data_IF_635282651247
#
_entry.id   IF_635282651247
#
_cell.length_a   1.000
_cell.length_b   1.000
_cell.length_c   1.000
_cell.angle_alpha   90.00
_cell.angle_beta   90.00
_cell.angle_gamma   90.00
#
_symmetry.space_group_name_H-M   'P 1'
#
loop_
_entity.id
_entity.type
_entity.pdbx_description
1 polymer ?
#
# COMPACT_ATOMS: atom_id res chain seq x y z
N UNK A 1 33.64 -38.41 15.38
CA UNK A 1 33.81 -37.38 14.72
C UNK A 1 32.30 -36.31 14.55
N UNK A 2 32.24 -35.76 15.15
CA UNK A 2 31.26 -34.23 15.33
C UNK A 2 30.86 -33.93 14.12
N UNK A 3 29.56 -34.32 13.71
CA UNK A 3 29.12 -33.84 12.30
C UNK A 3 28.92 -32.23 12.33
N UNK A 4 30.13 -31.43 11.74
CA UNK A 4 30.06 -30.16 11.76
C UNK A 4 28.69 -29.61 11.32
N UNK A 5 27.50 -29.44 11.72
CA UNK A 5 26.61 -28.65 11.06
C UNK A 5 26.44 -27.98 9.69
N UNK A 6 26.28 -28.34 9.09
CA UNK A 6 25.94 -27.98 7.71
C UNK A 6 25.12 -26.56 7.21
N UNK A 7 25.96 -26.08 7.16
CA UNK A 7 25.80 -24.50 7.05
C UNK A 7 24.38 -24.49 6.19
N UNK A 8 23.10 -24.01 6.68
CA UNK A 8 22.19 -23.66 6.09
C UNK A 8 22.13 -23.37 4.52
N UNK A 9 21.38 -23.52 3.86
CA UNK A 9 20.66 -22.80 2.54
C UNK A 9 20.67 -21.47 2.54
N UNK A 10 21.28 -20.59 2.41
CA UNK A 10 20.58 -19.10 2.23
C UNK A 10 19.32 -19.35 1.38
N UNK A 11 18.11 -18.66 1.43
CA UNK A 11 16.94 -18.26 1.07
C UNK A 11 16.88 -17.09 0.28
N UNK A 12 16.72 -16.98 -1.04
CA UNK A 12 16.96 -16.11 -1.64
C UNK A 12 15.31 -15.65 -1.74
N UNK A 13 14.95 -13.98 -2.31
CA UNK A 13 13.86 -13.77 -1.89
C UNK A 13 13.73 -12.62 -3.32
N UNK A 14 12.67 -12.74 -4.29
CA UNK A 14 12.06 -11.98 -5.07
C UNK A 14 11.12 -10.92 -5.12
N UNK A 15 10.73 -10.00 -4.29
CA UNK A 15 9.32 -9.16 -4.75
C UNK A 15 9.00 -8.65 -5.85
N UNK A 16 7.92 -8.98 -6.33
CA UNK A 16 7.04 -7.84 -7.67
C UNK A 16 6.27 -7.68 -7.16
N UNK A 17 6.17 -6.27 -7.50
CA UNK A 17 5.52 -5.37 -6.20
C UNK A 17 4.82 -4.47 -7.84
N UNK A 18 3.82 -4.63 -7.75
CA UNK A 18 2.46 -3.84 -8.47
C UNK A 18 1.56 -2.78 -7.76
N UNK A 19 2.10 -1.49 -8.20
CA UNK A 19 1.02 -0.73 -7.25
C UNK A 19 -0.74 -0.42 -7.03
N UNK A 20 -1.06 -0.44 -6.32
CA UNK A 20 -2.51 0.48 -6.47
C UNK A 20 -3.23 -0.80 -6.98
N UNK A 21 -2.97 -2.72 -6.55
CA UNK A 21 -3.57 -3.68 -7.20
C UNK A 21 -4.14 -4.37 -6.15
N UNK A 22 -5.69 -4.30 -5.87
CA UNK A 22 -6.27 -5.04 -4.85
C UNK A 22 -6.57 -6.78 -5.27
N UNK A 23 -7.22 -7.30 -4.36
CA UNK A 23 -7.39 -8.86 -4.59
C UNK A 23 -7.78 -9.00 -5.42
N UNK A 24 -9.37 -8.43 -5.38
CA UNK A 24 -10.30 -8.32 -6.40
C UNK A 24 -10.36 -7.67 -7.77
N UNK A 25 -9.32 -6.65 -7.57
CA UNK A 25 -9.02 -6.24 -8.92
C UNK A 25 -8.02 -7.22 -9.84
N UNK A 26 -7.15 -7.94 -9.13
CA UNK A 26 -5.86 -8.84 -9.84
C UNK A 26 -7.19 -9.87 -10.43
N UNK A 27 -8.04 -10.04 -9.66
CA UNK A 27 -9.28 -11.34 -10.53
C UNK A 27 -9.83 -10.60 -11.74
N UNK A 28 -9.96 -9.34 -11.26
CA UNK A 28 -10.75 -8.67 -12.69
C UNK A 28 -10.04 -8.46 -14.09
N UNK A 29 -8.75 -8.04 -13.69
CA UNK A 29 -7.97 -7.41 -14.13
C UNK A 29 -6.70 -8.46 -15.42
N UNK A 30 -6.27 -9.28 -14.30
CA UNK A 30 -5.00 -10.30 -14.64
C UNK A 30 -5.70 -11.58 -14.78
N UNK A 31 -6.79 -12.32 -15.01
CA UNK A 31 -6.85 -13.74 -15.38
C UNK A 31 -6.24 -14.54 -15.69
N UNK A 32 -5.42 -14.19 -16.43
CA UNK A 32 -4.74 -14.87 -17.41
C UNK A 32 -3.97 -15.45 -16.01
N UNK A 33 -2.93 -14.39 -15.57
CA UNK A 33 -1.72 -14.57 -14.84
C UNK A 33 -2.09 -14.72 -13.41
N UNK A 34 -3.14 -14.85 -13.00
CA UNK A 34 -4.01 -15.63 -11.95
C UNK A 34 -3.90 -16.86 -11.80
N UNK A 35 -4.82 -16.91 -12.52
CA UNK A 35 -4.62 -18.83 -13.53
C UNK A 35 -3.31 -19.30 -13.45
N UNK A 36 -2.74 -18.72 -13.84
CA UNK A 36 -1.16 -19.09 -13.90
C UNK A 36 -0.09 -19.02 -12.52
N UNK A 37 -0.44 -18.23 -11.88
CA UNK A 37 0.72 -18.33 -10.49
C UNK A 37 -0.54 -19.31 -9.67
N UNK A 38 -1.66 -19.29 -9.68
CA UNK A 38 -2.31 -20.52 -9.28
C UNK A 38 -1.75 -22.17 -9.06
N UNK A 39 -1.94 -22.06 -10.48
CA UNK A 39 -1.31 -23.75 -10.88
C UNK A 39 0.00 -24.14 -10.12
N UNK A 40 1.00 -22.52 -10.73
CA UNK A 40 2.55 -22.88 -9.93
C UNK A 40 2.58 -23.06 -8.53
N UNK A 41 1.08 -23.33 -7.97
CA UNK A 41 1.27 -23.16 -6.63
C UNK A 41 1.49 -22.06 -5.31
N UNK A 42 1.20 -20.10 -5.73
CA UNK A 42 1.39 -19.23 -4.93
C UNK A 42 0.46 -19.76 -4.23
N UNK A 43 0.62 -19.39 -2.75
CA UNK A 43 -0.54 -19.13 -1.82
C UNK A 43 -0.90 -17.30 -1.68
N UNK A 44 -1.98 -17.42 -2.29
CA UNK A 44 -2.81 -16.36 -1.86
C UNK A 44 -3.50 -16.02 -0.51
N UNK A 45 -2.64 -14.74 -0.03
CA UNK A 45 -2.95 -14.59 1.49
C UNK A 45 -4.36 -13.24 1.74
N UNK A 46 -5.37 -14.37 1.62
CA UNK A 46 -6.95 -13.84 1.56
C UNK A 46 -7.21 -12.74 2.32
N UNK A 47 -6.68 -12.83 3.55
CA UNK A 47 -6.87 -11.99 4.73
C UNK A 47 -5.41 -10.84 4.90
N UNK A 48 -4.77 -10.87 3.89
CA UNK A 48 -4.02 -9.64 3.90
C UNK A 48 -4.45 -8.37 4.27
N UNK A 49 -3.81 -7.28 5.17
CA UNK A 49 -4.47 -5.89 5.35
C UNK A 49 -3.42 -4.75 5.01
N UNK A 50 -3.67 -3.62 4.18
CA UNK A 50 -2.35 -2.93 4.27
C UNK A 50 -2.41 -2.04 5.48
N UNK A 51 -1.63 -1.28 6.28
CA UNK A 51 -1.21 -0.65 7.38
C UNK A 51 -1.64 1.06 7.44
N UNK A 52 -0.96 1.30 6.14
CA UNK A 52 -1.35 2.89 6.60
C UNK A 52 -2.00 3.19 4.71
N UNK A 53 -2.14 4.72 4.68
CA UNK A 53 -2.48 5.34 3.33
C UNK A 53 -2.09 4.68 1.77
N UNK A 54 -0.66 4.90 2.23
CA UNK A 54 -0.01 4.97 0.55
C UNK A 54 0.83 4.38 0.81
N UNK A 55 1.66 4.30 -0.36
CA UNK A 55 2.95 3.77 -0.68
C UNK A 55 4.05 3.97 0.31
N UNK A 56 4.73 4.88 0.63
CA UNK A 56 5.81 5.17 1.42
C UNK A 56 5.69 4.84 2.51
N UNK A 57 4.57 4.67 4.00
CA UNK A 57 4.36 4.55 5.10
C UNK A 57 4.00 2.86 5.07
N UNK A 58 3.64 1.94 3.95
CA UNK A 58 3.00 1.02 3.77
C UNK A 58 4.09 -0.16 3.74
N UNK A 59 5.02 0.70 2.80
CA UNK A 59 6.81 0.05 2.28
C UNK A 59 7.70 0.17 3.52
N UNK A 60 7.71 1.02 3.81
CA UNK A 60 8.43 1.38 5.26
C UNK A 60 7.91 0.29 6.40
N UNK A 61 6.77 0.19 6.62
CA UNK A 61 6.41 -0.48 7.55
C UNK A 61 6.60 -2.29 6.93
N UNK A 62 7.24 -2.53 5.66
CA UNK A 62 7.51 -4.11 5.21
C UNK A 62 9.39 -4.10 5.77
N UNK A 63 9.55 -2.95 5.16
CA UNK A 63 11.02 -2.30 5.22
C UNK A 63 11.91 -2.58 6.95
N UNK A 64 11.33 -2.08 7.87
CA UNK A 64 11.57 -1.45 9.00
C UNK A 64 10.41 -1.74 9.88
N UNK A 65 9.67 -2.22 9.84
CA UNK A 65 8.49 -2.68 10.73
C UNK A 65 7.82 -1.61 12.01
N UNK A 66 8.41 -0.27 10.93
CA UNK A 66 7.58 0.92 11.99
C UNK A 66 6.21 1.44 11.24
N UNK A 67 5.73 2.03 11.87
CA UNK A 67 5.24 2.99 11.52
C UNK A 67 5.04 4.40 11.01
N UNK A 68 4.11 5.38 10.77
CA UNK A 68 4.32 6.54 10.08
C UNK A 68 4.75 7.67 11.48
N UNK A 69 4.38 7.50 12.33
CA UNK A 69 4.37 8.09 13.19
C UNK A 69 6.26 7.54 14.12
N UNK A 70 6.26 6.64 14.04
CA UNK A 70 7.51 6.01 14.61
C UNK A 70 9.25 5.99 13.45
N UNK A 71 8.60 6.54 12.30
CA UNK A 71 9.46 6.58 10.57
C UNK A 71 9.87 7.58 10.72
N UNK A 72 8.35 8.95 11.55
CA UNK A 72 8.67 10.25 11.88
C UNK A 72 10.26 10.50 13.23
N UNK A 73 9.56 10.25 13.62
CA UNK A 73 10.28 9.77 15.56
C UNK A 73 12.04 9.71 14.88
N UNK A 74 11.96 8.79 14.27
CA UNK A 74 13.40 8.09 13.90
C UNK A 74 14.03 9.22 12.59
N UNK A 75 13.70 9.58 12.48
CA UNK A 75 14.03 10.61 11.32
C UNK A 75 14.23 9.71 9.96
N UNK A 76 13.32 8.99 9.25
CA UNK A 76 12.92 8.37 8.44
C UNK A 76 12.10 9.06 7.16
N UNK A 77 11.56 10.40 7.87
CA UNK A 77 10.47 11.03 6.87
C UNK A 77 11.18 11.17 5.37
N UNK A 78 12.62 10.83 4.73
CA UNK A 78 12.60 11.00 3.45
C UNK A 78 12.53 12.71 3.13
N UNK A 79 12.09 13.78 3.65
CA UNK A 79 12.10 15.20 3.67
C UNK A 79 13.33 15.85 3.80
N UNK A 80 14.24 15.39 4.24
CA UNK A 80 15.34 15.98 4.87
C UNK A 80 16.29 15.35 4.42
N UNK A 81 17.61 15.62 3.42
CA UNK A 81 18.60 14.58 2.71
C UNK A 81 19.26 13.93 4.13
N UNK A 82 19.96 12.64 3.69
CA UNK A 82 20.65 11.77 4.61
C UNK A 82 19.24 11.28 5.46
N UNK A 83 18.25 11.45 6.13
CA UNK A 83 17.62 11.18 6.46
C UNK A 83 17.19 9.60 6.51
N UNK A 84 16.52 8.88 5.12
CA UNK A 84 16.90 7.99 4.34
C UNK A 84 17.64 6.97 4.36
N UNK A 85 18.93 7.59 4.41
CA UNK A 85 20.20 6.62 4.05
C UNK A 85 20.33 6.11 6.01
N UNK A 86 20.19 6.67 6.74
CA UNK A 86 20.03 6.28 8.10
C UNK A 86 19.09 5.35 8.39
N UNK A 87 18.02 5.22 7.76
CA UNK A 87 17.10 4.12 8.38
C UNK A 87 17.37 2.52 8.45
N UNK A 88 16.65 2.01 9.63
CA UNK A 88 17.36 0.91 9.71
C UNK A 88 16.27 -0.52 8.74
N UNK A 89 16.58 -0.44 7.46
CA UNK A 89 15.56 -0.77 6.77
C UNK A 89 16.51 -2.16 6.57
N UNK A 90 15.70 -3.55 6.29
CA UNK A 90 15.87 -4.56 6.05
C UNK A 90 16.58 -5.06 5.21
N UNK A 91 16.69 -4.81 3.82
CA UNK A 91 17.63 -4.89 2.90
C UNK A 91 18.99 -4.78 3.38
N UNK A 92 19.45 -3.85 4.21
CA UNK A 92 20.72 -3.90 5.03
C UNK A 92 21.14 -5.32 5.41
N UNK A 93 20.16 -5.83 6.33
CA UNK A 93 20.34 -7.34 7.13
C UNK A 93 20.64 -7.91 6.10
N UNK A 94 20.34 -8.01 4.88
CA UNK A 94 20.61 -8.97 3.72
C UNK A 94 21.67 -8.59 3.11
N UNK A 95 22.12 -7.81 2.51
CA UNK A 95 23.49 -7.14 2.43
C UNK A 95 24.49 -7.40 3.67
N UNK A 96 23.97 -7.23 4.58
CA UNK A 96 25.95 -7.60 5.87
C UNK A 96 25.67 -8.97 6.05
N UNK A 97 24.83 -9.93 5.35
CA UNK A 97 24.75 -11.31 5.69
C UNK A 97 24.81 -11.94 4.47
N UNK A 98 25.40 -10.99 3.30
CA UNK A 98 26.39 -11.63 2.19
C UNK A 98 24.84 -11.74 0.75
N UNK A 99 23.94 -11.35 0.85
CA UNK A 99 22.92 -11.28 -0.49
C UNK A 99 23.24 -10.30 -0.83
N UNK A 100 22.69 -10.80 -2.37
CA UNK A 100 22.77 -9.45 -3.57
C UNK A 100 22.08 -9.02 -3.61
N UNK A 101 21.25 -7.05 -2.89
CA UNK A 101 20.44 -6.54 -3.21
C UNK A 101 20.23 -5.95 -4.26
N UNK A 102 18.89 -6.15 -4.58
CA UNK A 102 18.31 -4.82 -5.68
C UNK A 102 16.91 -4.71 -4.91
N UNK A 103 17.16 -2.89 -5.60
CA UNK A 103 15.48 -1.98 -6.25
C UNK A 103 15.78 -1.48 -7.15
N UNK A 104 14.31 -1.47 -7.43
CA UNK A 104 13.96 -0.61 -8.66
C UNK A 104 12.36 -0.27 -9.04
N UNK A 105 12.37 0.92 -9.28
CA UNK A 105 10.99 1.04 -9.60
C UNK A 105 10.81 1.80 -10.93
N UNK A 106 9.40 1.60 -11.88
CA UNK A 106 9.50 1.71 -13.33
C UNK A 106 9.13 3.15 -13.65
N UNK A 107 8.77 4.34 -12.28
CA UNK A 107 8.69 5.37 -12.70
C UNK A 107 9.21 6.79 -11.87
N UNK A 108 10.37 7.35 -12.84
CA UNK A 108 11.42 8.21 -12.14
C UNK A 108 10.36 9.04 -11.34
N UNK A 109 9.91 9.78 -11.71
CA UNK A 109 9.11 11.01 -10.74
C UNK A 109 8.16 10.69 -9.52
N UNK A 110 7.21 9.39 -9.84
CA UNK A 110 6.89 9.36 -9.16
C UNK A 110 7.63 7.76 -7.65
N UNK A 111 8.72 7.20 -7.92
CA UNK A 111 9.27 6.36 -7.16
C UNK A 111 9.06 6.84 -5.57
N UNK A 112 8.94 5.85 -4.94
CA UNK A 112 8.57 5.92 -3.38
C UNK A 112 8.97 6.57 -2.48
N UNK A 113 10.82 6.65 -3.01
CA UNK A 113 11.52 7.55 -2.26
C UNK A 113 12.27 8.79 -2.92
N UNK A 114 11.29 8.82 -3.82
CA UNK A 114 11.82 10.31 -4.24
C UNK A 114 10.74 11.35 -4.52
N UNK A 115 9.26 10.62 -4.87
CA UNK A 115 7.40 11.73 -4.59
C UNK A 115 7.79 12.53 -3.63
N UNK A 116 7.56 13.62 -3.95
CA UNK A 116 7.99 14.78 -2.34
C UNK A 116 8.84 14.15 -1.46
N UNK A 117 10.23 13.46 -1.83
CA UNK A 117 11.37 13.30 -1.12
C UNK A 117 12.64 13.74 -1.39
N UNK A 118 13.82 13.56 -0.49
CA UNK A 118 14.77 14.04 -1.05
C UNK A 118 15.79 13.37 -1.76
N UNK A 119 14.87 11.64 -1.11
CA UNK A 119 15.96 10.46 -2.20
C UNK A 119 17.07 10.12 -1.22
N UNK A 120 17.94 8.95 -1.44
CA UNK A 120 18.78 8.64 -0.76
C UNK A 120 20.28 8.93 -1.55
N UNK A 121 21.34 9.49 -0.91
CA UNK A 121 22.24 9.98 -0.77
C UNK A 121 23.19 9.16 -1.31
N UNK A 122 23.23 7.48 -1.13
CA UNK A 122 23.97 6.72 -1.28
C UNK A 122 23.13 5.21 -1.99
N UNK A 123 23.28 4.67 -2.46
CA UNK A 123 22.67 3.32 -3.15
C UNK A 123 22.18 2.75 -1.93
N UNK A 124 21.00 2.61 -1.76
CA UNK A 124 20.23 1.50 -0.66
C UNK A 124 20.60 0.12 -0.90
N UNK A 125 20.82 -0.16 -2.42
CA UNK A 125 21.09 -1.87 -2.15
C UNK A 125 21.89 -1.61 -3.39
N UNK A 126 22.63 -2.46 -3.67
CA UNK A 126 23.85 -3.30 -4.33
C UNK A 126 23.46 -3.26 -6.15
N UNK A 127 22.42 -3.05 -6.26
CA UNK A 127 22.09 -2.88 -7.63
C UNK A 127 20.82 -1.59 -7.21
N UNK A 128 21.14 -0.76 -7.71
CA UNK A 128 20.03 0.36 -7.63
C UNK A 128 19.29 1.01 -8.46
N UNK A 129 18.32 0.66 -9.23
CA UNK A 129 18.26 0.96 -10.46
C UNK A 129 17.63 2.45 -10.88
N UNK A 130 17.30 2.77 -9.68
CA UNK A 130 16.74 4.34 -10.73
C UNK A 130 18.03 5.04 -11.34
N UNK A 131 18.89 5.34 -11.52
CA UNK A 131 19.74 5.95 -12.73
C UNK A 131 19.46 5.38 -14.03
N UNK A 132 19.16 4.01 -14.09
CA UNK A 132 19.02 3.28 -15.08
C UNK A 132 17.65 3.84 -15.80
N UNK A 133 16.41 3.45 -14.66
CA UNK A 133 15.37 3.67 -15.21
C UNK A 133 15.25 5.48 -15.62
N UNK A 134 15.98 6.54 -14.89
CA UNK A 134 15.70 7.56 -15.64
C UNK A 134 16.36 7.93 -16.75
N UNK A 135 17.61 7.16 -16.98
CA UNK A 135 18.22 7.29 -18.67
C UNK A 135 17.56 7.15 -19.28
N UNK A 136 16.32 5.98 -19.20
CA UNK A 136 15.29 5.32 -19.45
C UNK A 136 14.59 5.80 -20.22
N UNK A 137 13.55 7.20 -19.51
CA UNK A 137 13.22 7.75 -19.45
C UNK A 137 13.35 8.99 -20.64
N UNK A 138 14.58 9.13 -21.17
CA UNK A 138 15.13 10.04 -21.97
C UNK A 138 15.09 9.66 -22.99
N UNK A 139 14.87 8.60 -23.24
CA UNK A 139 14.65 7.76 -24.77
C UNK A 139 13.28 8.05 -25.60
N UNK A 140 12.56 9.04 -25.08
CA UNK A 140 10.94 9.32 -25.40
C UNK A 140 9.99 8.47 -24.54
N UNK A 141 9.07 9.30 -24.15
CA UNK A 141 8.03 8.62 -23.72
C UNK A 141 6.78 9.14 -24.09
N UNK A 142 5.80 8.10 -24.24
CA UNK A 142 4.61 8.08 -24.48
C UNK A 142 3.12 7.68 -23.32
N UNK A 143 2.71 9.22 -22.94
CA UNK A 143 1.98 8.63 -21.57
C UNK A 143 0.44 7.84 -22.09
N UNK A 144 -0.23 6.80 -21.18
CA UNK A 144 -1.37 6.79 -21.22
C UNK A 144 -2.15 6.35 -19.72
N UNK A 145 -3.10 7.17 -19.60
CA UNK A 145 -4.13 6.97 -18.44
C UNK A 145 -2.75 8.03 -17.07
N UNK A 146 -1.93 9.25 -18.14
CA UNK A 146 -1.12 10.26 -17.30
C UNK A 146 -0.38 9.54 -16.99
N UNK A 147 0.55 7.93 -17.24
CA UNK A 147 1.20 7.05 -16.32
C UNK A 147 2.22 7.30 -17.61
N UNK A 148 3.66 7.29 -17.91
CA UNK A 148 4.59 6.75 -18.39
C UNK A 148 4.65 5.54 -18.89
N UNK A 149 3.89 5.05 -20.75
CA UNK A 149 4.00 3.62 -21.02
C UNK A 149 5.15 3.08 -21.51
N UNK A 150 5.49 3.95 -22.50
CA UNK A 150 7.00 3.19 -23.21
C UNK A 150 8.23 4.43 -22.49
N UNK A 151 9.23 3.79 -22.72
CA UNK A 151 10.24 3.85 -22.48
C UNK A 151 11.40 3.27 -23.91
N UNK A 152 10.84 4.37 -24.31
CA UNK A 152 12.60 3.57 -26.14
C UNK A 152 10.99 2.91 -26.53
N UNK A 153 11.99 1.43 -27.04
CA UNK A 153 11.06 0.61 -27.98
C UNK A 153 10.18 -0.31 -26.99
N UNK A 154 10.64 -0.43 -26.18
CA UNK A 154 9.41 -1.47 -24.83
C UNK A 154 8.98 -0.50 -23.49
N UNK A 155 7.30 -1.37 -23.45
CA UNK A 155 7.00 -0.28 -21.99
C UNK A 155 7.59 0.22 -21.00
N UNK A 156 7.40 0.92 -19.75
CA UNK A 156 8.47 0.86 -18.66
C UNK A 156 8.16 -0.24 -17.54
N UNK A 157 7.30 -0.41 -17.43
CA UNK A 157 6.59 -2.01 -16.91
C UNK A 157 7.33 -3.12 -17.51
N UNK A 158 7.47 -3.26 -18.59
CA UNK A 158 7.61 -4.56 -19.22
C UNK A 158 9.97 -4.87 -18.97
N UNK A 159 10.58 -3.34 -18.98
CA UNK A 159 11.60 -2.61 -18.78
C UNK A 159 12.11 -3.59 -17.77
N UNK A 160 11.52 -2.83 -16.36
CA UNK A 160 11.35 -3.08 -14.70
C UNK A 160 11.23 -5.21 -14.63
N UNK A 161 10.49 -5.92 -15.52
CA UNK A 161 10.02 -6.91 -15.44
C UNK A 161 11.21 -7.72 -15.88
N UNK A 162 11.81 -7.04 -17.07
CA UNK A 162 13.24 -7.77 -17.68
C UNK A 162 14.21 -7.63 -16.41
N UNK A 163 14.24 -6.23 -15.55
CA UNK A 163 15.65 -6.16 -14.88
C UNK A 163 14.96 -7.00 -13.65
N UNK A 164 14.48 -7.66 -13.32
CA UNK A 164 13.93 -8.34 -12.42
C UNK A 164 14.08 -10.23 -12.60
N UNK A 165 13.63 -9.94 -13.79
CA UNK A 165 14.11 -11.73 -14.65
C UNK A 165 16.10 -11.55 -14.50
N UNK A 166 16.48 -10.78 -15.38
CA UNK A 166 17.88 -10.36 -15.24
C UNK A 166 18.46 -11.01 -13.94
N UNK A 167 18.11 -9.77 -12.82
CA UNK A 167 18.78 -9.89 -11.89
C UNK A 167 18.72 -11.44 -10.62
N UNK A 168 17.47 -11.78 -11.02
CA UNK A 168 16.86 -13.36 -10.74
C UNK A 168 17.48 -14.74 -10.99
N UNK A 169 18.08 -14.29 -12.68
CA UNK A 169 18.79 -15.69 -13.22
C UNK A 169 19.93 -14.94 -12.84
N UNK A 170 21.00 -14.01 -13.00
CA UNK A 170 21.80 -13.51 -12.77
C UNK A 170 22.70 -14.38 -11.25
N UNK A 171 21.98 -13.81 -10.16
CA UNK A 171 21.86 -14.43 -8.73
C UNK A 171 21.26 -15.73 -8.56
N UNK A 172 21.21 -16.33 -9.70
CA UNK A 172 20.29 -18.17 -9.18
C UNK A 172 21.58 -18.80 -8.34
N UNK A 173 22.90 -19.09 -8.45
CA UNK A 173 23.50 -19.59 -7.17
C UNK A 173 24.09 -18.63 -6.24
N UNK A 174 23.92 -17.63 -6.10
CA UNK A 174 24.05 -16.84 -4.95
C UNK A 174 22.88 -15.93 -3.78
N UNK A 175 22.87 -16.25 -2.54
CA UNK A 175 21.51 -15.15 -1.56
C UNK A 175 21.45 -14.56 -2.68
N UNK A 176 20.34 -13.90 -2.77
CA UNK A 176 19.62 -12.27 -3.40
C UNK A 176 18.67 -11.96 -2.93
N UNK A 177 18.18 -10.39 -2.42
CA UNK A 177 17.09 -10.25 -2.16
C UNK A 177 16.55 -8.61 -2.56
N UNK A 178 15.81 -9.39 -3.60
CA UNK A 178 15.43 -7.98 -5.12
C UNK A 178 13.64 -7.53 -4.71
N UNK A 179 13.44 -6.27 -5.30
CA UNK A 179 12.79 -5.57 -4.85
C UNK A 179 12.09 -4.81 -6.59
N UNK A 180 11.55 -5.34 -7.04
CA UNK A 180 11.38 -4.44 -8.41
C UNK A 180 9.59 -4.31 -8.36
N UNK A 181 9.23 -2.82 -8.55
CA UNK A 181 8.50 -1.97 -8.49
C UNK A 181 7.33 -1.81 -9.24
N UNK A 182 6.63 -1.65 -10.01
CA UNK A 182 5.46 -1.17 -11.28
C UNK A 182 4.44 -0.50 -11.02
N UNK A 183 4.76 1.03 -11.17
CA UNK A 183 3.65 1.64 -11.01
C UNK A 183 2.81 2.19 -12.36
N UNK A 184 3.86 1.93 -13.47
CA UNK A 184 3.38 2.88 -14.90
C UNK A 184 1.70 2.37 -15.32
N UNK A 185 1.42 1.08 -15.14
CA UNK A 185 0.23 0.25 -15.46
C UNK A 185 -1.03 -0.32 -15.03
N UNK A 186 -0.73 0.40 -13.35
CA UNK A 186 -1.94 0.20 -12.39
C UNK A 186 -1.92 1.51 -10.94
N UNK A 187 -1.34 2.28 -11.06
CA UNK A 187 -1.24 3.53 -10.10
C UNK A 187 -2.46 4.81 -10.77
N UNK A 188 -2.98 4.75 -12.05
CA UNK A 188 -3.53 5.95 -12.50
C UNK A 188 -4.95 5.00 -12.91
N UNK A 189 -5.42 4.32 -13.26
CA UNK A 189 -6.44 3.77 -13.52
C UNK A 189 -6.77 1.97 -13.37
N UNK A 190 -7.73 2.07 -12.77
CA UNK A 190 -8.42 0.79 -12.58
C UNK A 190 -8.23 -0.65 -13.31
N UNK A 191 -7.93 0.10 -14.25
CA UNK A 191 -8.65 -1.24 -15.83
C UNK A 191 -6.92 -1.11 -16.26
N UNK A 192 -5.97 -0.52 -16.33
CA UNK A 192 -4.41 -0.28 -16.60
C UNK A 192 -3.96 -1.78 -16.44
N UNK A 193 -4.21 -2.26 -15.28
CA UNK A 193 -3.55 -4.09 -15.39
C UNK A 193 -4.16 -4.82 -16.52
N UNK A 194 -5.32 -4.62 -17.17
CA UNK A 194 -6.09 -5.47 -18.23
C UNK A 194 -5.15 -5.32 -19.17
N UNK A 195 -4.01 -4.64 -19.44
CA UNK A 195 -3.14 -3.99 -20.81
C UNK A 195 -1.88 -4.96 -20.79
N UNK A 196 -1.86 -5.56 -19.43
CA UNK A 196 0.09 -6.36 -19.06
C UNK A 196 -0.93 -7.69 -18.15
N UNK A 197 -1.59 -8.24 -18.82
CA UNK A 197 -2.27 -9.82 -18.15
C UNK A 197 -1.20 -10.92 -18.58
N UNK A 198 -1.11 -10.53 -19.64
CA UNK A 198 -0.40 -12.03 -20.75
C UNK A 198 1.03 -11.28 -20.48
N UNK A 199 1.28 -10.32 -20.36
CA UNK A 199 3.10 -10.22 -20.30
C UNK A 199 3.46 -10.72 -18.41
N UNK A 200 2.86 -10.42 -17.68
CA UNK A 200 3.19 -10.77 -16.48
C UNK A 200 2.74 -12.40 -16.12
N UNK A 201 1.65 -12.97 -16.74
CA UNK A 201 1.97 -13.95 -17.02
C UNK A 201 3.25 -14.83 -17.88
N UNK A 202 3.60 -13.96 -18.91
CA UNK A 202 4.31 -14.67 -19.86
C UNK A 202 5.74 -14.34 -18.72
N UNK A 203 6.11 -13.74 -17.76
CA UNK A 203 7.18 -12.98 -16.95
C UNK A 203 7.14 -14.36 -15.93
N UNK A 204 6.20 -14.34 -15.60
CA UNK A 204 6.08 -15.85 -14.11
C UNK A 204 6.19 -17.39 -14.81
N UNK A 205 5.75 -17.22 -16.24
CA UNK A 205 6.41 -18.53 -17.25
C UNK A 205 7.76 -18.27 -17.09
N UNK A 206 8.04 -17.10 -17.70
CA UNK A 206 10.26 -16.96 -17.71
C UNK A 206 10.77 -17.50 -15.93
N UNK A 207 10.22 -16.24 -14.89
CA UNK A 207 10.69 -17.25 -14.00
C UNK A 207 10.40 -18.57 -13.84
N UNK A 208 9.27 -19.43 -14.18
CA UNK A 208 9.73 -20.76 -13.62
C UNK A 208 10.56 -21.52 -14.55
N UNK A 209 10.67 -21.10 -15.82
CA UNK A 209 11.80 -21.95 -16.81
C UNK A 209 13.13 -21.86 -16.39
N UNK A 210 13.31 -20.68 -16.12
CA UNK A 210 14.43 -20.29 -15.51
C UNK A 210 15.18 -20.76 -13.87
N UNK A 211 14.04 -21.53 -13.75
CA UNK A 211 14.16 -22.07 -12.49
C UNK A 211 14.40 -21.31 -10.66
N UNK A 212 13.52 -19.78 -11.21
CA UNK A 212 14.04 -18.95 -10.26
C UNK A 212 12.76 -19.25 -9.21
N UNK A 213 11.83 -19.97 -9.31
CA UNK A 213 10.48 -20.39 -8.82
C UNK A 213 10.91 -21.77 -7.82
N UNK A 214 12.14 -22.27 -8.53
CA UNK A 214 12.45 -23.63 -7.74
C UNK A 214 13.37 -23.45 -6.84
N UNK A 215 13.84 -22.52 -7.17
CA UNK A 215 15.37 -22.00 -6.25
C UNK A 215 15.08 -21.09 -5.03
N UNK A 216 13.89 -20.25 -5.42
CA UNK A 216 13.83 -18.89 -4.51
C UNK A 216 12.21 -18.87 -3.97
N UNK A 217 12.15 -18.00 -2.42
CA UNK A 217 10.34 -17.75 -2.37
C UNK A 217 10.43 -16.47 -3.44
N UNK A 218 9.11 -16.14 -4.20
CA UNK A 218 9.13 -15.18 -4.87
C UNK A 218 7.66 -14.45 -4.25
N UNK A 219 7.56 -13.28 -4.22
CA UNK A 219 6.14 -12.12 -3.48
C UNK A 219 5.59 -11.80 -4.76
N UNK A 220 4.29 -11.50 -4.88
CA UNK A 220 3.96 -11.45 -5.66
C UNK A 220 3.36 -10.02 -4.98
N UNK A 221 2.98 -9.21 -4.68
CA UNK A 221 2.76 -8.02 -4.08
C UNK A 221 1.78 -6.44 -4.65
N UNK A 222 1.01 -6.24 -3.74
CA UNK A 222 0.84 -4.73 -3.80
C UNK A 222 0.61 -4.22 -2.51
N UNK A 223 0.93 -2.63 -2.30
CA UNK A 223 1.30 -1.96 -1.04
C UNK A 223 -0.16 -1.85 -0.42
N UNK A 224 -1.22 -0.76 -1.83
CA UNK A 224 -2.39 -0.95 -1.47
C UNK A 224 -3.52 -0.77 -2.60
N UNK A 225 -4.64 -0.47 -2.79
CA UNK A 225 -5.19 -1.05 -3.51
C UNK A 225 -5.40 0.51 -4.21
N UNK A 226 -6.47 0.63 -5.31
CA UNK A 226 -6.62 2.11 -6.11
C UNK A 226 -6.80 3.18 -4.92
N UNK A 227 -6.11 4.49 -5.02
CA UNK A 227 -6.48 5.45 -4.80
C UNK A 227 -6.83 6.69 -5.55
N UNK A 228 -5.96 6.39 -6.78
CA UNK A 228 -6.52 7.57 -8.15
C UNK A 228 -7.41 7.77 -9.02
N UNK A 229 -8.11 6.34 -9.17
CA UNK A 229 -9.01 6.21 -9.47
C UNK A 229 -10.54 6.65 -8.89
N UNK A 230 -10.92 7.41 -9.24
CA UNK A 230 -12.37 8.37 -8.07
C UNK A 230 -13.46 7.12 -8.38
N UNK A 231 -13.84 6.38 -9.62
CA UNK A 231 -14.95 5.70 -9.93
C UNK A 231 -15.08 4.87 -8.75
N UNK A 232 -14.87 4.25 -8.09
CA UNK A 232 -14.39 2.95 -7.39
C UNK A 232 -14.66 3.10 -6.41
N UNK A 233 -13.68 3.86 -5.63
CA UNK A 233 -13.57 4.61 -4.41
C UNK A 233 -14.85 5.31 -3.91
N UNK A 234 -15.92 5.70 -4.27
CA UNK A 234 -17.01 5.73 -4.19
C UNK A 234 -18.27 4.76 -4.15
N UNK A 235 -17.51 3.71 -4.25
CA UNK A 235 -18.49 2.38 -3.99
C UNK A 235 -18.00 1.41 -2.45
N UNK A 236 -19.09 1.01 -1.69
CA UNK A 236 -18.59 0.16 -0.63
C UNK A 236 -17.31 -0.58 -1.13
N UNK A 237 -17.70 -1.68 -2.04
CA UNK A 237 -16.44 -2.69 -2.37
C UNK A 237 -15.12 -1.60 -2.96
N UNK A 238 -15.04 -0.32 -3.44
CA UNK A 238 -13.94 0.45 -3.52
C UNK A 238 -13.51 0.75 -2.39
N UNK A 239 -14.35 1.01 -0.92
CA UNK A 239 -13.59 0.97 0.21
C UNK A 239 -12.37 -0.29 0.86
N UNK A 240 -12.97 -1.40 0.68
CA UNK A 240 -12.46 -2.60 0.55
C UNK A 240 -11.24 -3.14 0.06
N UNK A 241 -11.78 -2.70 -1.02
CA UNK A 241 -10.68 -3.13 -2.25
C UNK A 241 -9.21 -1.94 -2.15
N UNK A 242 -9.21 -0.46 -2.10
CA UNK A 242 -8.36 0.70 -1.16
C UNK A 242 -7.38 -0.56 0.04
N UNK A 243 -7.54 -0.97 0.96
CA UNK A 243 -7.42 -1.75 2.16
C UNK A 243 -7.15 -3.12 2.16
N UNK A 244 -7.25 -3.58 0.67
CA UNK A 244 -7.04 -4.92 0.64
C UNK A 244 -6.44 -5.31 -0.74
N UNK A 245 -4.60 -5.20 -0.36
CA UNK A 245 -3.87 -5.41 -1.85
C UNK A 245 -3.59 -7.52 -1.93
N UNK A 246 -3.12 -6.96 -3.14
CA UNK A 246 -3.21 -8.34 -3.02
C UNK A 246 -1.50 -9.01 -2.90
N UNK A 247 -1.79 -10.19 -2.42
CA UNK A 247 -0.44 -10.91 -1.83
C UNK A 247 -0.22 -12.38 -1.84
N UNK A 248 0.50 -13.06 -3.04
CA UNK A 248 0.42 -14.15 -3.42
C UNK A 248 2.23 -14.67 -3.09
N UNK A 249 2.39 -15.74 -2.17
CA UNK A 249 3.62 -16.25 -2.14
C UNK A 249 3.89 -17.47 -2.68
N UNK A 250 5.02 -17.69 -3.94
CA UNK A 250 5.63 -18.55 -4.07
C UNK A 250 6.98 -19.37 -3.18
N UNK A 251 6.82 -20.45 -2.68
CA UNK A 251 7.43 -21.02 -2.17
C UNK A 251 8.26 -22.59 -2.77
N UNK A 252 9.52 -22.11 -2.30
CA UNK A 252 10.00 -23.50 -3.48
C UNK A 252 10.37 -25.06 -2.78
N UNK A 253 10.25 -25.84 -3.87
CA UNK A 253 9.82 -27.38 -3.24
C UNK A 253 10.74 -27.62 -2.49
N UNK A 254 12.11 -27.94 -2.36
CA UNK A 254 13.17 -27.66 -1.04
C UNK A 254 12.90 -27.31 0.20
N UNK A 255 12.40 -26.08 0.39
CA UNK A 255 11.80 -25.13 1.41
C UNK A 255 10.64 -26.06 1.71
N UNK A 256 9.36 -26.30 1.09
CA UNK A 256 8.20 -26.86 1.57
C UNK A 256 8.56 -28.44 2.37
N UNK A 257 9.82 -28.91 1.58
CA UNK A 257 10.33 -30.44 2.31
C UNK A 257 10.98 -30.24 3.64
N UNK A 258 11.83 -29.43 3.75
CA UNK A 258 12.94 -28.96 5.01
C UNK A 258 12.10 -28.37 5.71
N UNK A 259 11.41 -27.22 6.03
CA UNK A 259 10.93 -26.10 6.09
C UNK A 259 8.96 -26.81 6.24
N UNK A 260 9.02 -28.06 6.74
CA UNK A 260 7.56 -28.40 6.67
C UNK A 260 6.52 -27.62 7.53
N UNK A 261 6.53 -27.42 9.03
CA UNK A 261 6.01 -26.41 9.83
C UNK A 261 5.67 -25.16 9.15
N UNK A 262 6.77 -24.87 8.77
CA UNK A 262 6.42 -23.20 8.05
C UNK A 262 5.46 -23.28 7.04
N UNK A 263 5.69 -23.92 6.26
CA UNK A 263 4.93 -23.90 5.04
C UNK A 263 3.52 -24.51 5.51
N UNK A 264 3.36 -25.33 6.46
CA UNK A 264 2.16 -25.35 6.63
C UNK A 264 1.57 -24.28 7.14
N UNK A 265 2.16 -23.46 8.48
CA UNK A 265 1.60 -22.67 8.97
C UNK A 265 1.56 -21.15 7.74
N UNK A 266 2.27 -21.03 6.76
CA UNK A 266 1.93 -20.21 5.86
C UNK A 266 0.29 -20.66 5.03
N UNK A 267 0.69 -21.99 4.84
CA UNK A 267 -1.30 -22.22 3.87
C UNK A 267 -2.43 -21.95 5.18
N UNK A 268 -1.86 -22.23 6.47
CA UNK A 268 -2.94 -22.08 7.42
C UNK A 268 -2.97 -20.55 7.75
N UNK A 269 -2.32 -19.99 7.75
CA UNK A 269 -2.34 -17.99 7.54
C UNK A 269 -2.67 -17.20 6.53
N UNK A 270 -2.86 -17.86 5.48
CA UNK A 270 -3.60 -17.59 4.18
C UNK A 270 -4.68 -16.85 3.80
N UNK A 271 -5.61 -17.74 5.10
CA UNK A 271 -7.53 -17.43 5.68
C UNK A 271 -7.26 -16.65 6.51
N UNK A 272 -6.48 -16.21 7.59
CA UNK A 272 -6.44 -15.46 8.65
C UNK A 272 -5.80 -13.93 8.08
N UNK A 273 -6.06 -13.12 9.19
CA UNK A 273 -5.55 -11.36 9.09
C UNK A 273 -4.41 -11.54 9.41
N UNK A 274 -3.64 -10.96 8.44
CA UNK A 274 -2.53 -10.71 8.30
C UNK A 274 -2.18 -9.21 7.90
N UNK A 275 -1.29 -8.80 8.32
CA UNK A 275 -0.45 -7.45 7.63
C UNK A 275 0.98 -7.36 7.21
N UNK A 276 1.19 -5.94 6.90
CA UNK A 276 2.61 -5.77 6.61
C UNK A 276 3.66 -5.83 7.27
N UNK A 277 3.03 -6.04 8.48
CA UNK A 277 4.15 -5.89 9.86
C UNK A 277 4.51 -7.39 10.38
N UNK A 278 3.63 -8.45 9.56
CA UNK A 278 3.94 -10.03 9.43
C UNK A 278 4.25 -10.17 8.27
N UNK A 279 4.79 -9.79 7.28
CA UNK A 279 5.19 -10.17 6.22
C UNK A 279 6.55 -9.55 6.69
N UNK A 280 7.29 -8.21 7.08
CA UNK A 280 8.46 -7.71 7.97
C UNK A 280 8.99 -9.36 8.96
N UNK A 281 8.43 -9.62 9.76
CA UNK A 281 8.54 -10.67 10.58
C UNK A 281 8.89 -11.44 9.93
N UNK A 282 8.02 -12.10 8.32
CA UNK A 282 8.44 -13.07 8.11
C UNK A 282 10.11 -13.44 7.54
N UNK A 283 10.64 -11.65 7.04
CA UNK A 283 11.93 -11.49 6.50
C UNK A 283 12.94 -11.54 7.26
N UNK A 284 12.61 -11.38 8.48
CA UNK A 284 13.91 -11.78 9.31
C UNK A 284 13.83 -13.17 10.05
N UNK A 285 12.47 -13.80 9.42
CA UNK A 285 12.39 -15.38 9.89
C UNK A 285 13.20 -15.98 9.16
N UNK A 286 12.93 -15.44 7.41
CA UNK A 286 13.56 -15.91 6.69
C UNK A 286 15.55 -16.03 7.10
N UNK A 287 15.89 -14.55 6.97
CA UNK A 287 17.35 -14.36 7.84
C UNK A 287 17.95 -15.27 8.68
N UNK A 288 16.97 -15.65 9.98
CA UNK A 288 17.16 -16.60 10.88
C UNK A 288 16.98 -17.84 10.37
N UNK A 289 16.39 -18.28 9.54
CA UNK A 289 17.21 -19.79 9.14
C UNK A 289 17.91 -19.76 7.97
N UNK A 290 18.17 -19.05 7.69
CA UNK A 290 19.36 -18.83 6.69
C UNK A 290 20.52 -18.80 7.39
N UNK A 291 20.47 -17.80 8.35
CA UNK A 291 21.50 -17.69 9.53
C UNK A 291 20.98 -17.98 10.97
N UNK A 292 21.68 -18.83 11.35
CA UNK A 292 20.66 -19.68 12.66
C UNK A 292 21.80 -18.24 13.89
N UNK A 293 22.43 -17.53 13.38
CA UNK A 293 22.76 -16.74 14.77
C UNK A 293 22.57 -15.33 14.48
N UNK A 294 21.78 -15.11 13.36
CA UNK A 294 20.50 -13.50 13.31
C UNK A 294 20.26 -13.79 14.17
N UNK A 295 19.52 -12.29 14.99
CA UNK A 295 18.54 -12.32 15.99
C UNK A 295 17.54 -11.58 15.52
N UNK A 296 16.26 -12.18 15.71
CA UNK A 296 14.73 -11.49 15.38
C UNK A 296 14.65 -10.22 16.28
N UNK A 297 14.15 -9.50 15.58
CA UNK A 297 13.55 -7.92 16.53
C UNK A 297 12.35 -7.57 16.11
N UNK A 298 11.61 -7.55 17.24
CA UNK A 298 9.95 -7.32 16.85
C UNK A 298 10.01 -6.01 16.08
N UNK A 299 8.47 -6.35 15.89
CA UNK A 299 8.32 -5.43 14.75
C UNK A 299 7.95 -3.72 15.97
N UNK A 300 8.59 -2.66 15.56
CA UNK A 300 8.08 -1.43 16.53
C UNK A 300 6.11 -1.26 16.50
N UNK A 301 6.24 -0.73 15.65
CA UNK A 301 4.74 -1.38 14.91
C UNK A 301 3.83 -2.15 15.55
N UNK A 302 4.02 -3.53 15.86
CA UNK A 302 3.69 -4.34 16.42
C UNK A 302 4.66 -5.28 16.97
N UNK A 303 4.49 -5.59 18.24
CA UNK A 303 4.90 -6.25 19.30
C UNK A 303 4.73 -7.70 18.93
N UNK A 304 3.47 -8.22 18.91
CA UNK A 304 2.50 -8.97 18.87
C UNK A 304 2.71 -9.94 17.64
N UNK A 305 2.96 -8.98 15.87
CA UNK A 305 2.96 -9.41 15.19
C UNK A 305 3.93 -10.97 14.94
N UNK A 306 3.75 -11.50 14.33
CA UNK A 306 4.56 -12.90 13.79
C UNK A 306 4.88 -13.10 12.92
N UNK A 307 5.69 -13.75 12.49
CA UNK A 307 6.30 -14.49 10.42
C UNK A 307 5.16 -15.56 10.40
N UNK A 308 4.98 -15.32 9.09
CA UNK A 308 3.57 -16.15 8.11
C UNK A 308 4.43 -17.53 7.94
N UNK A 309 5.42 -18.00 8.70
CA UNK A 309 5.72 -19.00 8.82
C UNK A 309 5.72 -19.93 10.69
N UNK A 310 5.39 -18.85 11.16
CA UNK A 310 4.75 -18.82 12.64
C UNK A 310 2.78 -19.17 12.90
N UNK A 311 2.25 -19.92 13.51
CA UNK A 311 0.81 -19.73 13.52
C UNK A 311 0.91 -18.13 13.70
N UNK A 312 -0.34 -17.67 13.36
CA UNK A 312 -1.00 -16.49 13.37
C UNK A 312 -2.23 -16.84 13.95
N UNK A 313 -2.31 -15.98 15.65
CA UNK A 313 -3.41 -16.37 16.02
C UNK A 313 -4.93 -15.67 15.65
N UNK A 314 -6.16 -16.13 15.91
CA UNK A 314 -7.34 -15.80 15.70
C UNK A 314 -6.83 -14.21 16.52
N UNK A 315 -6.81 -12.90 16.42
CA UNK A 315 -6.63 -11.43 16.42
C UNK A 315 -7.37 -10.30 15.86
N UNK A 316 -7.59 -9.30 16.56
CA UNK A 316 -7.86 -7.98 16.81
C UNK A 316 -7.29 -7.36 15.09
N UNK A 317 -7.56 -6.33 14.37
CA UNK A 317 -6.75 -5.33 13.75
C UNK A 317 -5.73 -5.04 14.60
N UNK A 318 -5.77 -4.18 15.67
CA UNK A 318 -4.90 -3.32 16.51
C UNK A 318 -3.37 -4.64 16.84
N UNK A 319 -4.33 -5.66 17.03
CA UNK A 319 -3.13 -6.91 17.58
C UNK A 319 -2.22 -7.36 16.35
N UNK A 320 -3.03 -7.30 15.31
CA UNK A 320 -2.33 -7.18 13.67
C UNK A 320 -1.27 -6.08 13.79
N UNK A 321 -1.87 -4.85 14.21
CA UNK A 321 -0.75 -3.80 13.85
C UNK A 321 -1.43 -2.68 12.84
N UNK A 322 -2.63 -2.79 12.50
CA UNK A 322 -3.65 -2.49 11.67
C UNK A 322 -4.31 -1.00 12.08
N UNK A 323 -3.94 0.17 11.74
CA UNK A 323 -4.45 1.22 12.54
C UNK A 323 -5.97 1.05 11.97
N UNK A 324 -7.30 1.74 13.05
CA UNK A 324 -8.43 1.11 13.07
C UNK A 324 -8.54 2.01 11.78
N UNK A 325 -8.66 3.16 10.98
CA UNK A 325 -9.27 3.78 9.77
C UNK A 325 -8.63 2.93 8.35
N UNK A 326 -7.66 2.26 8.52
CA UNK A 326 -7.15 0.87 7.26
C UNK A 326 -8.04 -0.43 7.81
N UNK A 327 -8.53 -0.76 9.13
CA UNK A 327 -9.18 -2.22 9.44
C UNK A 327 -10.57 -2.13 8.60
N UNK A 328 -10.48 -3.56 7.73
CA UNK A 328 -11.59 -4.06 6.97
C UNK A 328 -12.41 -4.94 8.30
N UNK A 329 -12.02 -5.19 9.14
CA UNK A 329 -12.70 -6.58 9.99
C UNK A 329 -14.19 -5.60 10.87
N UNK A 330 -14.98 -4.42 9.66
CA UNK A 330 -16.53 -4.05 10.27
C UNK A 330 -17.56 -4.65 10.29
N UNK A 331 -17.47 -5.96 9.44
CA UNK A 331 -18.89 -6.72 8.53
C UNK A 331 -19.58 -6.16 7.72
N UNK A 332 -20.43 -6.21 7.20
CA UNK A 332 -21.16 -5.98 5.88
C UNK A 332 -21.95 -4.61 6.24
N UNK A 333 -21.29 -3.83 5.04
CA UNK A 333 -21.61 -2.76 4.87
C UNK A 333 -23.21 -2.84 4.31
N UNK A 334 -24.32 -2.24 5.17
CA UNK A 334 -25.70 -1.99 5.08
C UNK A 334 -25.96 -0.60 3.76
N UNK A 335 -26.51 -0.79 2.65
CA UNK A 335 -26.86 1.00 2.13
C UNK A 335 -27.84 0.91 2.83
N UNK A 336 -27.79 2.73 3.23
CA UNK A 336 -29.20 2.98 3.88
C UNK A 336 -29.70 4.53 2.83
N UNK A 337 -31.12 4.66 3.35
CA UNK A 337 -31.29 6.06 2.97
C UNK A 337 -30.73 7.32 2.77
N UNK A 338 -30.63 7.68 1.65
CA UNK A 338 -29.30 9.16 1.70
C UNK A 338 -30.23 10.38 1.85
N UNK A 339 -31.49 10.50 2.69
CA UNK A 339 -32.33 11.36 3.27
C UNK A 339 -32.49 10.58 4.94
N UNK A 340 -32.36 9.89 5.17
CA UNK A 340 -32.31 9.13 6.73
C UNK A 340 -31.79 10.21 7.58
N UNK A 341 -32.46 10.16 8.29
CA UNK A 341 -32.10 11.54 10.16
C UNK A 341 -30.68 11.03 10.32
N UNK A 342 -30.09 9.71 10.56
CA UNK A 342 -28.87 9.49 10.97
C UNK A 342 -27.64 10.11 9.69
N UNK A 343 -27.71 9.90 8.36
CA UNK A 343 -27.10 10.39 7.34
C UNK A 343 -27.20 12.27 7.29
N UNK A 344 -28.20 12.90 7.25
CA UNK A 344 -28.21 14.34 7.27
C UNK A 344 -27.35 14.47 8.89
N UNK A 345 -28.24 14.27 10.03
CA UNK A 345 -27.12 14.58 10.89
C UNK A 345 -25.33 14.12 11.14
N UNK A 346 -25.19 13.18 10.39
CA UNK A 346 -23.49 12.82 9.61
C UNK A 346 -23.15 13.79 8.62
N UNK A 347 -23.65 13.94 7.71
CA UNK A 347 -22.97 14.87 7.20
C UNK A 347 -23.28 16.57 7.69
N UNK A 348 -24.17 17.04 8.92
CA UNK A 348 -24.06 18.03 9.42
C UNK A 348 -23.18 18.31 10.26
N UNK A 349 -22.43 17.08 10.92
CA UNK A 349 -21.60 17.35 11.33
C UNK A 349 -19.95 17.04 10.97
N UNK A 350 -20.14 16.88 9.69
CA UNK A 350 -19.00 16.67 8.81
C UNK A 350 -18.42 18.19 8.48
N UNK A 351 -19.81 18.74 7.74
CA UNK A 351 -19.54 20.31 7.58
C UNK A 351 -19.03 21.32 8.50
N UNK A 352 -19.86 20.94 9.16
CA UNK A 352 -19.44 21.93 10.80
C UNK A 352 -18.04 21.42 10.98
N UNK A 353 -17.56 20.14 11.25
CA UNK A 353 -16.43 20.19 11.04
C UNK A 353 -15.29 20.99 10.71
N UNK A 354 -15.56 20.56 9.29
CA UNK A 354 -14.69 21.44 8.29
C UNK A 354 -14.95 22.93 8.34
N UNK A 355 -15.95 23.69 8.62
CA UNK A 355 -16.11 24.96 8.90
C UNK A 355 -15.21 25.79 9.84
N UNK A 356 -15.57 25.05 11.03
CA UNK A 356 -14.27 25.05 12.70
C UNK A 356 -12.93 24.92 12.22
N UNK A 357 -12.71 23.74 11.44
CA UNK A 357 -11.47 23.65 10.77
C UNK A 357 -10.80 24.59 10.22
N UNK A 358 -11.50 25.27 9.30
CA UNK A 358 -10.85 27.03 8.38
C UNK A 358 -11.16 27.64 9.56
N UNK A 359 -12.18 28.08 10.45
CA UNK A 359 -11.96 28.72 11.85
C UNK A 359 -10.47 28.77 12.46
N UNK A 360 -10.48 27.89 12.85
CA UNK A 360 -9.21 27.31 13.36
C UNK A 360 -7.64 27.85 12.87
N UNK A 361 -7.95 27.15 11.47
CA UNK A 361 -6.53 28.25 10.73
C UNK A 361 -6.94 29.41 10.12
N UNK A 362 -7.67 30.07 10.20
CA UNK A 362 -8.29 31.03 10.22
C UNK A 362 -8.44 31.64 8.65
N UNK A 363 -8.65 30.83 7.88
CA UNK A 363 -9.14 30.37 6.43
C UNK A 363 -10.33 31.09 5.96
N UNK A 364 -11.50 30.95 7.49
CA UNK A 364 -12.72 31.60 6.54
C UNK A 364 -13.04 32.91 5.88
N UNK A 365 -11.90 33.98 5.76
CA UNK A 365 -12.05 34.84 4.81
C UNK A 365 -11.43 34.48 3.42
N UNK A 366 -10.60 33.27 3.30
CA UNK A 366 -10.70 33.05 1.83
C UNK A 366 -10.99 31.92 1.04
N UNK A 367 -11.33 31.19 2.32
CA UNK A 367 -12.14 29.62 1.65
C UNK A 367 -14.28 30.17 1.89
N UNK A 368 -14.68 29.32 1.00
CA UNK A 368 -15.88 29.43 0.95
C UNK A 368 -16.49 28.68 1.73
N UNK A 369 -17.65 29.19 2.58
CA UNK A 369 -18.35 28.23 3.44
C UNK A 369 -19.20 27.26 2.18
N UNK A 370 -18.50 25.74 2.89
CA UNK A 370 -19.41 24.56 1.87
C UNK A 370 -21.15 24.09 2.61
N UNK A 371 -21.54 24.20 1.22
CA UNK A 371 -23.23 23.75 1.67
C UNK A 371 -23.75 22.61 1.03
N UNK A 372 -24.19 21.65 1.59
CA UNK A 372 -24.70 20.40 0.98
C UNK A 372 -25.52 20.62 -0.20
N UNK A 373 -24.98 19.99 -1.21
CA UNK A 373 -25.36 20.07 -2.62
C UNK A 373 -26.56 19.01 -2.49
N UNK A 374 -26.06 17.43 -2.52
CA UNK A 374 -26.62 16.20 -2.44
C UNK A 374 -25.79 14.99 -1.85
N UNK A 375 -26.22 13.85 -1.26
CA UNK A 375 -25.65 12.93 -0.76
C UNK A 375 -25.94 11.43 -1.97
N UNK A 376 -24.85 11.17 -2.26
CA UNK A 376 -24.73 10.01 -3.21
C UNK A 376 -24.55 8.48 -3.10
N UNK A 377 -23.91 8.65 -1.23
CA UNK A 377 -24.09 6.98 -1.27
C UNK A 377 -24.01 7.22 0.27
N UNK A 378 -24.67 6.66 0.74
CA UNK A 378 -24.43 6.17 2.40
C UNK A 378 -24.91 4.74 2.73
N UNK A 379 -24.21 4.34 3.85
CA UNK A 379 -24.18 3.41 4.16
C UNK A 379 -23.57 2.93 6.00
N UNK A 380 -24.18 1.85 6.47
CA UNK A 380 -23.19 1.74 7.96
C UNK A 380 -22.79 0.25 7.86
N UNK A 381 -21.70 0.53 8.95
CA UNK A 381 -21.47 -1.06 8.87
C UNK A 381 -22.45 -2.05 10.00
N UNK A 382 -22.00 -3.54 10.61
CA UNK A 382 -22.57 -3.78 11.35
C UNK A 382 -22.11 -3.25 12.58
N UNK A 383 -22.71 -3.81 13.61
CA UNK A 383 -21.62 -3.55 14.98
C UNK A 383 -20.45 -4.59 15.13
N UNK A 384 -19.68 -3.60 15.53
CA UNK A 384 -18.06 -3.68 15.93
C UNK A 384 -18.23 -4.66 17.19
N UNK A 385 -17.87 -6.03 17.19
CA UNK A 385 -18.48 -7.10 18.57
C UNK A 385 -17.24 -6.85 19.78
N UNK A 386 -16.15 -5.37 19.15
CA UNK A 386 -15.02 -5.13 20.51
C UNK A 386 -15.63 -3.91 20.62
N UNK A 387 -16.37 -2.85 20.62
CA UNK A 387 -16.62 -1.98 20.69
C UNK A 387 -17.25 -0.92 20.91
N UNK A 388 -18.46 -2.11 20.44
CA UNK A 388 -19.74 -1.53 19.95
C UNK A 388 -20.32 -0.57 19.27
N UNK A 389 -19.33 -0.01 18.65
CA UNK A 389 -19.64 1.36 17.08
C UNK A 389 -20.04 0.65 16.12
N UNK A 390 -20.62 1.56 15.08
CA UNK A 390 -20.15 1.30 13.78
C UNK A 390 -19.87 2.45 13.08
N UNK A 391 -19.75 2.07 11.65
CA UNK A 391 -19.19 2.91 11.29
C UNK A 391 -19.90 3.73 9.70
N UNK A 392 -20.54 4.99 9.66
CA UNK A 392 -21.49 5.21 8.78
C UNK A 392 -20.23 5.87 7.44
N UNK A 393 -20.50 5.29 6.90
CA UNK A 393 -19.98 5.72 4.94
C UNK A 393 -20.49 6.83 4.31
N UNK A 394 -19.63 7.80 3.89
CA UNK A 394 -20.91 8.98 3.36
C UNK A 394 -19.93 9.52 2.02
N UNK A 395 -20.56 9.50 1.04
CA UNK A 395 -20.31 10.30 -0.56
C UNK A 395 -21.05 11.03 -0.36
N UNK A 396 -20.59 12.45 -0.92
CA UNK A 396 -21.83 13.56 -0.90
C UNK A 396 -21.28 14.61 -1.73
N UNK A 397 -21.84 15.76 -2.08
CA UNK A 397 -21.58 17.30 -3.12
C UNK A 397 -22.03 18.08 -2.06
N UNK A 398 -20.56 18.95 -2.58
CA UNK A 398 -21.29 20.18 -1.92
C UNK A 398 -20.78 21.52 -2.68
N UNK A 399 -21.41 22.58 -2.46
CA UNK A 399 -21.36 24.12 -2.93
C UNK A 399 -20.93 24.76 -2.46
N UNK A 400 -19.58 25.54 -2.84
CA UNK A 400 -19.17 25.94 -4.72
C UNK A 400 -18.75 23.83 -4.44
N UNK A 401 -18.55 23.28 -6.18
CA UNK A 401 -19.02 22.33 -6.11
C UNK A 401 -17.36 21.53 -5.84
N UNK A 402 -17.53 20.13 -4.86
CA UNK A 402 -16.77 19.72 -4.51
C UNK A 402 -16.99 18.09 -4.00
N UNK A 403 -16.33 17.06 -4.06
CA UNK A 403 -17.25 15.17 -4.00
C UNK A 403 -16.33 14.80 -2.79
N UNK A 404 -16.89 14.71 -1.98
CA UNK A 404 -16.03 14.18 -0.44
C UNK A 404 -16.50 12.83 -0.18
N UNK A 405 -16.06 12.09 0.19
CA UNK A 405 -15.69 10.84 1.03
C UNK A 405 -15.36 11.15 2.20
N UNK A 406 -16.17 10.33 3.40
CA UNK A 406 -15.78 10.01 4.96
C UNK A 406 -16.76 8.73 5.41
N UNK A 407 -15.52 8.13 6.22
CA UNK A 407 -15.97 7.52 7.10
C UNK A 407 -16.16 7.86 8.47
N UNK A 408 -17.22 7.54 9.27
CA UNK A 408 -17.81 8.43 10.55
C UNK A 408 -17.76 7.26 11.68
N UNK A 409 -16.98 7.40 12.96
CA UNK A 409 -17.61 6.30 14.05
C UNK A 409 -18.76 6.90 14.46
N UNK A 410 -19.72 5.71 14.37
CA UNK A 410 -21.28 6.27 15.07
C UNK A 410 -21.38 5.26 16.45
N UNK A 411 -21.87 5.90 17.25
CA UNK A 411 -22.41 5.20 18.48
C UNK A 411 -23.97 6.32 19.01
N UNK A 412 -24.38 5.48 19.25
CA UNK A 412 -25.93 5.84 19.93
C UNK A 412 -25.47 6.05 21.61
N UNK A 413 -26.16 7.34 22.61
CA UNK A 413 -25.50 7.79 23.34
C UNK A 413 -26.85 6.74 24.62
N UNK A 414 -26.68 7.17 26.05
CA UNK A 414 -28.06 6.79 26.95
C UNK A 414 -29.39 7.76 26.59
N UNK A 415 -28.86 9.30 26.54
CA UNK A 415 -29.85 10.21 26.06
C UNK A 415 -30.68 9.71 24.18
N UNK A 416 -30.13 8.55 23.99
CA UNK A 416 -30.69 8.38 22.26
C UNK A 416 -29.92 9.42 21.20
N UNK A 417 -28.88 10.10 22.07
CA UNK A 417 -28.08 11.35 20.93
C UNK A 417 -27.22 10.56 19.90
N UNK A 418 -26.77 10.90 18.66
CA UNK A 418 -26.26 10.34 17.73
C UNK A 418 -24.86 10.86 18.18
N UNK A 419 -23.76 10.38 18.51
CA UNK A 419 -22.49 10.55 18.73
C UNK A 419 -21.45 10.15 17.32
N UNK A 420 -20.96 11.49 16.53
CA UNK A 420 -20.02 11.24 15.30
C UNK A 420 -18.87 11.54 15.49
N UNK A 421 -17.61 10.63 15.59
CA UNK A 421 -16.22 11.19 14.88
C UNK A 421 -15.31 10.22 13.40
N UNK A 422 -15.16 11.40 13.29
CA UNK A 422 -14.07 11.51 12.34
C UNK A 422 -12.77 10.19 12.18
N UNK A 423 -13.21 8.82 11.20
CA UNK A 423 -12.15 8.15 12.08
C UNK A 423 -10.85 8.08 11.19
N UNK A 424 -11.12 8.74 10.52
CA UNK A 424 -9.70 9.26 9.07
C UNK A 424 -9.27 11.08 9.08
N UNK A 425 -9.22 11.45 7.73
CA UNK A 425 -9.46 12.16 7.10
C UNK A 425 -10.61 12.15 6.08
N UNK A 426 -11.34 13.01 5.89
CA UNK A 426 -12.74 13.64 4.98
C UNK A 426 -11.20 13.95 3.68
N UNK A 427 -11.83 12.89 2.66
CA UNK A 427 -11.36 13.40 1.54
C UNK A 427 -11.81 13.73 0.36
N UNK A 428 -11.60 14.62 -0.40
CA UNK A 428 -11.61 15.47 -1.43
C UNK A 428 -11.44 14.46 -2.75
N UNK A 429 -12.12 13.98 -3.50
CA UNK A 429 -11.87 13.26 -4.47
C UNK A 429 -11.66 14.25 -6.10
N UNK A 430 -12.30 15.35 -6.24
CA UNK A 430 -11.98 16.22 -7.08
C UNK A 430 -10.47 17.13 -6.31
N UNK A 431 -9.62 17.38 -7.38
CA UNK A 431 -8.43 17.86 -7.15
C UNK A 431 -8.85 19.16 -7.30
N UNK A 432 -8.75 20.37 -5.92
CA UNK A 432 -9.02 21.63 -5.97
C UNK A 432 -8.13 22.35 -6.90
N UNK A 433 -8.82 23.24 -7.79
CA UNK A 433 -8.73 23.53 -8.99
C UNK A 433 -7.83 25.17 -8.85
N UNK A 434 -7.96 25.37 -7.61
CA UNK A 434 -7.36 26.82 -6.89
C UNK A 434 -6.98 26.56 -5.89
N UNK A 435 -5.42 27.18 -5.58
CA UNK A 435 -4.76 27.19 -3.86
C UNK A 435 -5.15 29.20 -3.41
N UNK A 436 -6.15 28.82 -2.77
CA UNK A 436 -6.19 29.87 -1.91
C UNK A 436 -5.05 30.45 -1.17
N UNK A 437 -4.50 31.24 -1.24
CA UNK A 437 -3.26 32.64 -0.91
C UNK A 437 -3.69 32.22 1.06
N UNK A 438 -2.84 30.85 1.17
CA UNK A 438 -2.88 30.64 2.62
C UNK A 438 -1.54 30.51 2.69
N UNK A 439 -1.06 30.66 4.19
CA UNK A 439 0.37 30.11 4.86
C UNK A 439 0.56 28.36 4.18
N UNK A 440 1.57 28.19 3.97
CA UNK A 440 2.19 26.80 3.44
C UNK A 440 1.13 26.08 4.48
N UNK A 441 1.98 25.95 5.63
CA UNK A 441 1.31 25.19 6.59
C UNK A 441 -0.30 25.06 6.80
N UNK A 442 -0.95 26.07 6.72
CA UNK A 442 -2.57 25.90 6.90
C UNK A 442 -3.24 25.29 5.63
N UNK A 443 -1.96 25.99 4.40
CA UNK A 443 -2.80 25.04 2.70
C UNK A 443 -2.75 23.73 3.32
N UNK A 444 -1.55 23.27 4.19
CA UNK A 444 -1.48 21.40 3.75
C UNK A 444 -2.68 20.82 4.66
N UNK A 445 -3.05 21.63 5.73
CA UNK A 445 -4.23 20.97 6.74
C UNK A 445 -5.60 21.16 6.51
N UNK A 446 -6.05 22.47 5.35
CA UNK A 446 -7.41 22.08 4.68
C UNK A 446 -7.67 21.97 3.62
N UNK A 447 -6.55 22.07 2.86
CA UNK A 447 -6.40 21.92 1.37
C UNK A 447 -7.84 20.87 0.55
N UNK A 448 -8.04 20.34 1.34
CA UNK A 448 -9.43 19.34 1.29
C UNK A 448 -10.93 20.44 1.16
N UNK A 449 -10.70 21.04 1.89
CA UNK A 449 -12.07 21.84 2.32
C UNK A 449 -12.20 23.06 1.74
N UNK A 450 -10.87 23.99 1.28
CA UNK A 450 -11.61 25.25 1.11
C UNK A 450 -11.18 25.47 -0.52
N UNK A 451 -12.17 26.23 -0.79
CA UNK A 451 -12.30 26.44 -2.04
C UNK A 451 -12.34 27.85 -2.13
N UNK A 452 -11.91 28.88 -3.15
CA UNK A 452 -11.81 29.89 -3.06
C UNK A 452 -13.37 31.23 -3.50
N UNK A 453 -13.37 31.91 -2.37
CA UNK A 453 -14.40 32.76 -2.71
C UNK A 453 -14.01 33.80 -4.31
N UNK A 454 -12.98 34.15 -4.35
CA UNK A 454 -12.51 35.42 -5.07
C UNK A 454 -11.85 34.62 -6.07
N UNK A 455 -12.65 34.71 -7.08
CA UNK A 455 -11.96 34.18 -9.16
C UNK A 455 -12.37 35.33 -9.59
N UNK A 456 -12.34 36.98 -9.58
CA UNK A 456 -12.46 37.66 -10.43
C UNK A 456 -11.29 36.67 -11.57
N UNK A 457 -11.81 36.03 -12.62
CA UNK A 457 -10.65 35.82 -13.60
C UNK A 457 -9.50 36.53 -13.64
N UNK A 458 -8.53 36.74 -13.41
CA UNK A 458 -7.25 37.47 -13.49
C UNK A 458 -6.48 36.22 -14.58
N UNK A 459 -6.63 36.50 -16.07
CA UNK A 459 -5.77 35.96 -17.25
C UNK A 459 -4.83 36.60 -16.76
N UNK A 460 -3.93 35.69 -16.74
CA UNK A 460 -2.07 36.02 -16.78
C UNK A 460 -1.60 35.04 -16.78
N UNK A 461 -1.57 33.94 -18.26
CA UNK A 461 -0.38 33.64 -18.93
C UNK A 461 0.30 32.35 -18.23
#
# INVERSE_FOLDING_TARGET
MAKIPAIPKPISILFIVIDSVSRLNLIRTMPETRDYISQQGFIEMEGYNKVDDNTFPNFLALLNGMNKTQTRKMKCSGRIVNELDSCPMIWYDFRNLGYATAYGEDWGPLGTFNYMKAGFTKPPTDYYFRPYVLASEQLGTFLIDNAPYCAGPETSGERQLNLALDFAKTFKNCPYFGIFWMNTFSHQSINAPLRFDSKIRSFFADLKAEGVLDDSIVVFLSDHGIRMDTTIRKTFSGWFEERLPMNLISVPKWFQEKYKEEYKNLKLNSKKLTSTHDLYMTLQHILKLSVPSYGISSSKACPKCVSLFDEVPNRTCSEAGIPEEWCTCIGQITPLNTSSEIVTEGIKFVLNYMDRTLDYYNATHSCCKLELDRVTLAGISETSELDNEKYLFLNFWTFPFADYIVTLKYKVNENKNNIFRILFEIIRLDRPTSICTINEIASSKIENFCHCCNREISNRL
#
